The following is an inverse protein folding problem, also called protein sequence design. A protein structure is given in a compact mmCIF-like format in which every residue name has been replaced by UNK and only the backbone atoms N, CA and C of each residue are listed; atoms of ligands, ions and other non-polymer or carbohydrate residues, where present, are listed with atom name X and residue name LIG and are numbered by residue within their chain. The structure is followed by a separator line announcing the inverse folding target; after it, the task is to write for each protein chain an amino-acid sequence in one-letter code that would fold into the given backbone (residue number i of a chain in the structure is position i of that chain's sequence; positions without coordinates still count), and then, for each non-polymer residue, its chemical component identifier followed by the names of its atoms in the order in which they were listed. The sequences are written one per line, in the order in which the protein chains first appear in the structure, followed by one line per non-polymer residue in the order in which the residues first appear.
data_IF_612618649333
#
_entry.id   IF_612618649333
#
_cell.length_a   1.000
_cell.length_b   1.000
_cell.length_c   1.000
_cell.angle_alpha   90.00
_cell.angle_beta   90.00
_cell.angle_gamma   90.00
#
_symmetry.space_group_name_H-M   'P 1'
#
loop_
_entity.id
_entity.type
_entity.pdbx_description
1 polymer ?
#
# COMPACT_ATOMS: atom_id res chain seq x y z
N UNK A 1 -12.26 6.10 8.31
CA UNK A 1 -11.47 5.50 7.46
C UNK A 1 -11.37 4.14 8.60
N UNK A 2 -10.46 3.21 8.11
CA UNK A 2 -10.73 1.98 9.09
C UNK A 2 -8.81 2.26 8.44
N UNK A 3 -7.83 1.62 8.99
CA UNK A 3 -6.41 1.79 9.23
C UNK A 3 -6.29 0.33 9.82
N UNK A 4 -5.11 -0.60 9.46
CA UNK A 4 -5.05 -1.48 10.02
C UNK A 4 -3.16 -2.25 9.13
N UNK A 5 -2.61 -2.95 10.23
CA UNK A 5 -1.11 -3.22 9.44
C UNK A 5 -1.73 -5.05 9.37
N UNK A 6 -1.04 -5.06 7.96
CA UNK A 6 -1.71 -6.65 6.92
C UNK A 6 0.21 -7.06 7.32
N UNK A 7 -0.02 -8.16 8.44
CA UNK A 7 0.69 -9.01 8.22
C UNK A 7 1.09 -10.17 7.42
N UNK A 8 2.11 -11.03 7.17
CA UNK A 8 2.43 -12.01 6.05
C UNK A 8 1.53 -13.02 6.25
N UNK A 9 0.62 -13.91 5.56
CA UNK A 9 -0.14 -15.11 5.66
C UNK A 9 1.18 -15.97 6.54
N UNK A 10 1.65 -16.14 6.13
CA UNK A 10 3.32 -17.28 6.57
C UNK A 10 4.16 -16.41 7.01
N UNK A 11 4.57 -16.96 8.29
CA UNK A 11 6.07 -15.88 8.85
C UNK A 11 6.97 -16.14 8.23
N UNK A 12 8.01 -14.77 7.89
CA UNK A 12 9.31 -14.94 7.51
C UNK A 12 10.40 -15.83 8.10
N UNK A 13 11.00 -17.02 7.27
CA UNK A 13 11.72 -17.87 8.12
C UNK A 13 12.58 -17.31 8.65
N UNK A 14 12.98 -17.63 10.01
CA UNK A 14 14.39 -16.96 10.67
C UNK A 14 15.64 -16.78 9.47
N UNK A 15 15.87 -17.35 8.99
CA UNK A 15 16.78 -17.63 8.17
C UNK A 15 17.48 -16.68 6.73
N UNK A 16 16.01 -15.83 6.86
CA UNK A 16 15.95 -14.78 5.81
C UNK A 16 15.31 -13.49 6.18
N UNK A 17 15.69 -13.35 7.56
CA UNK A 17 15.33 -11.83 8.53
C UNK A 17 15.77 -10.69 8.12
N UNK A 18 16.81 -10.66 7.07
CA UNK A 18 17.54 -9.62 6.69
C UNK A 18 17.98 -9.81 5.28
N UNK A 19 16.93 -9.06 4.70
CA UNK A 19 17.23 -8.75 3.25
C UNK A 19 18.62 -7.67 3.11
N UNK A 20 19.39 -7.96 2.30
CA UNK A 20 19.99 -6.70 1.83
C UNK A 20 20.20 -6.12 0.52
N UNK A 21 19.99 -4.75 0.76
CA UNK A 21 20.12 -3.54 -0.58
C UNK A 21 21.19 -4.17 -1.25
N UNK A 22 20.95 -3.47 -2.35
CA UNK A 22 22.17 -3.72 -3.55
C UNK A 22 22.87 -2.30 -3.67
N UNK A 23 24.05 -2.54 -4.23
CA UNK A 23 24.43 -0.90 -4.30
C UNK A 23 23.68 0.01 -4.93
N UNK A 24 22.86 -0.45 -5.96
CA UNK A 24 21.82 0.31 -7.35
C UNK A 24 20.96 0.39 -5.29
N UNK A 25 20.28 0.19 -5.04
CA UNK A 25 19.33 0.07 -4.63
C UNK A 25 19.87 1.46 -2.85
N UNK A 26 20.69 1.12 -2.58
CA UNK A 26 21.98 2.25 -1.83
C UNK A 26 21.89 3.81 -2.33
N UNK A 27 22.22 3.83 -3.39
CA UNK A 27 22.39 4.58 -4.56
C UNK A 27 21.32 5.26 -4.82
N UNK A 28 19.75 4.86 -4.75
CA UNK A 28 19.04 5.39 -5.36
C UNK A 28 18.18 6.43 -3.92
N UNK A 29 17.73 7.62 -4.21
CA UNK A 29 16.81 8.27 -2.80
C UNK A 29 16.10 7.29 -2.00
N UNK A 30 15.60 7.46 -0.99
CA UNK A 30 14.80 7.05 -0.60
C UNK A 30 13.29 7.42 -0.83
N UNK A 31 12.91 7.40 -1.94
CA UNK A 31 11.40 8.13 -2.53
C UNK A 31 10.34 6.73 -2.35
N UNK A 32 9.22 7.51 -2.09
CA UNK A 32 8.63 6.09 -2.52
C UNK A 32 8.03 6.29 -3.58
N UNK A 33 6.96 5.00 -4.14
CA UNK A 33 6.34 5.31 -5.69
C UNK A 33 4.76 4.97 -5.08
N UNK A 34 4.63 6.21 -5.43
CA UNK A 34 3.00 6.45 -5.77
C UNK A 34 2.59 5.68 -6.57
N UNK A 35 1.62 5.16 -6.96
CA UNK A 35 0.55 4.41 -7.49
C UNK A 35 -0.86 4.65 -7.41
N UNK A 36 -1.74 4.56 -8.34
CA UNK A 36 -3.04 4.80 -7.98
C UNK A 36 -3.77 3.95 -9.34
N UNK A 37 -4.70 3.34 -8.92
CA UNK A 37 -5.26 2.63 -9.50
C UNK A 37 -7.08 2.93 -9.66
N UNK A 38 -7.67 3.13 -10.52
CA UNK A 38 -9.21 3.41 -10.93
C UNK A 38 -10.21 2.26 -11.66
N UNK A 39 -11.02 1.49 -10.53
CA UNK A 39 -11.69 0.37 -10.85
C UNK A 39 -13.28 1.02 -10.93
N UNK A 40 -13.58 1.16 -11.92
CA UNK A 40 -15.45 1.31 -12.67
C UNK A 40 -16.59 0.30 -11.54
N UNK A 41 -17.41 1.12 -11.06
CA UNK A 41 -18.62 0.17 -10.42
C UNK A 41 -18.78 -0.94 -11.22
N UNK A 42 -19.17 -0.77 -12.20
CA UNK A 42 -19.36 -2.13 -13.27
C UNK A 42 -18.31 -3.80 -12.92
N UNK A 43 -17.01 -3.47 -12.82
CA UNK A 43 -15.71 -4.19 -12.07
C UNK A 43 -16.28 -4.35 -11.51
N UNK A 44 -16.30 -3.66 -9.91
CA UNK A 44 -16.22 -3.76 -8.41
C UNK A 44 -17.57 -4.76 -7.87
N UNK A 45 -18.78 -4.23 -8.89
CA UNK A 45 -19.88 -5.42 -9.09
C UNK A 45 -20.02 -6.65 -9.42
N UNK A 46 -18.82 -6.89 -10.38
CA UNK A 46 -18.62 -8.67 -10.62
C UNK A 46 -18.27 -9.13 -9.62
N UNK A 47 -17.75 -8.75 -8.49
CA UNK A 47 -17.12 -9.04 -7.70
C UNK A 47 -18.42 -10.02 -6.75
N UNK A 48 -18.67 -11.24 -6.17
CA UNK A 48 -19.51 -11.71 -5.49
C UNK A 48 -19.81 -10.90 -3.78
N UNK A 49 -21.07 -10.62 -4.00
CA UNK A 49 -21.62 -10.13 -2.26
C UNK A 49 -20.59 -8.17 -2.35
N UNK A 50 -20.35 -7.99 -2.91
CA UNK A 50 -19.92 -5.77 -3.01
C UNK A 50 -18.65 -6.06 -2.03
N UNK A 51 -18.98 -4.46 -1.75
CA UNK A 51 -17.59 -3.57 -1.55
C UNK A 51 -16.79 -4.47 -0.22
N UNK A 52 -17.70 -4.91 1.04
CA UNK A 52 -17.32 -5.62 2.28
C UNK A 52 -16.39 -6.59 1.89
N UNK A 53 -16.88 -7.65 0.37
CA UNK A 53 -15.79 -8.83 0.41
C UNK A 53 -14.50 -7.80 -0.48
N UNK A 54 -14.51 -6.67 -1.14
CA UNK A 54 -13.50 -6.61 -1.60
C UNK A 54 -12.56 -6.02 -0.94
N UNK A 55 -12.71 -5.02 0.19
CA UNK A 55 -11.59 -5.06 1.17
C UNK A 55 -11.48 -6.16 1.77
N UNK A 56 -12.02 -7.54 2.16
CA UNK A 56 -11.52 -8.57 3.18
C UNK A 56 -10.36 -9.38 1.88
N UNK A 57 -11.01 -9.13 0.66
CA UNK A 57 -10.30 -9.83 -0.52
C UNK A 57 -9.12 -9.14 -0.77
N UNK A 58 -8.86 -8.49 -0.61
CA UNK A 58 -7.71 -7.71 -1.05
C UNK A 58 -7.07 -7.28 -0.16
N UNK A 59 -7.43 -6.67 1.77
CA UNK A 59 -6.40 -7.30 2.72
C UNK A 59 -5.78 -8.76 3.02
N UNK A 60 -6.85 -9.95 2.06
CA UNK A 60 -6.42 -11.38 2.61
C UNK A 60 -5.13 -11.82 1.28
N UNK A 61 -5.70 -11.11 0.37
CA UNK A 61 -4.65 -11.55 -1.30
C UNK A 61 -3.46 -10.79 -0.68
N UNK A 62 -2.77 -9.40 -0.29
CA UNK A 62 -2.22 -8.90 0.13
C UNK A 62 -1.72 -9.62 1.28
N UNK A 63 -2.20 -10.29 2.09
CA UNK A 63 -1.07 -10.99 3.30
C UNK A 63 -0.90 -12.47 2.81
N UNK A 64 -1.63 -12.98 1.90
CA UNK A 64 -0.62 -13.73 1.25
C UNK A 64 -0.07 -13.18 0.34
N UNK A 65 0.43 -12.73 -0.81
CA UNK A 65 1.37 -11.90 -1.01
C UNK A 65 2.36 -11.45 -0.25
N UNK A 66 2.25 -11.24 0.16
CA UNK A 66 3.46 -10.38 1.55
C UNK A 66 4.37 -11.97 2.25
N UNK A 67 3.79 -13.07 1.79
CA UNK A 67 4.42 -14.33 2.50
C UNK A 67 5.58 -14.25 1.34
N UNK A 68 5.29 -14.34 0.33
CA UNK A 68 6.80 -14.74 -0.85
C UNK A 68 7.45 -13.03 -0.91
N UNK A 69 6.98 -11.97 -0.91
CA UNK A 69 7.38 -10.76 -0.96
C UNK A 69 7.53 -10.27 0.60
N UNK A 70 7.87 -11.25 1.55
CA UNK A 70 8.21 -10.39 3.14
C UNK A 70 9.01 -9.38 3.22
N UNK A 71 10.18 -8.97 2.25
CA UNK A 71 10.89 -7.63 2.81
C UNK A 71 10.04 -6.47 2.62
N UNK A 72 9.14 -6.64 1.85
CA UNK A 72 7.91 -5.71 2.01
C UNK A 72 6.74 -5.30 3.67
N UNK A 73 7.13 -6.52 3.78
CA UNK A 73 6.33 -6.52 5.57
C UNK A 73 7.26 -6.27 6.70
N UNK A 74 8.87 -6.03 6.51
CA UNK A 74 9.85 -5.46 7.21
C UNK A 74 9.83 -3.79 7.50
N UNK A 75 10.59 -3.77 8.21
CA UNK A 75 11.29 -2.52 7.89
C UNK A 75 12.86 -2.24 8.24
N UNK A 76 13.49 -0.48 7.42
CA UNK A 76 14.57 -0.59 7.25
C UNK A 76 15.02 -0.39 8.56
N UNK A 77 16.09 -1.05 8.83
CA UNK A 77 17.06 -1.28 9.85
C UNK A 77 18.36 -0.57 10.30
N UNK A 78 18.61 -0.02 8.68
CA UNK A 78 19.82 0.45 8.62
C UNK A 78 19.53 1.20 7.21
N UNK A 79 20.69 2.55 6.21
CA UNK A 79 20.53 2.60 4.96
C UNK A 79 20.93 1.42 3.78
N UNK A 80 21.40 0.13 4.12
CA UNK A 80 21.41 -0.78 3.43
C UNK A 80 20.76 -2.39 3.90
N UNK A 81 20.05 -2.48 4.71
CA UNK A 81 19.23 -3.50 5.21
C UNK A 81 17.99 -3.71 5.89
N UNK A 82 16.91 -4.14 5.10
CA UNK A 82 15.74 -4.22 5.77
C UNK A 82 15.75 -5.83 6.86
N UNK A 83 15.14 -5.33 7.91
CA UNK A 83 14.72 -6.18 8.88
C UNK A 83 12.81 -6.71 8.73
N UNK A 84 13.45 -8.24 7.99
CA UNK A 84 12.26 -8.56 7.72
C UNK A 84 11.17 -9.31 9.13
N UNK A 85 10.41 -8.37 9.74
CA UNK A 85 10.35 -8.85 11.27
C UNK A 85 8.63 -8.76 11.02
N UNK A 86 8.16 -9.45 10.20
CA UNK A 86 6.34 -9.58 9.89
C UNK A 86 5.79 -8.23 10.39
N UNK A 87 6.22 -7.10 10.79
CA UNK A 87 5.85 -5.72 11.18
C UNK A 87 4.42 -5.33 10.50
N UNK A 88 4.40 -5.65 9.10
CA UNK A 88 3.71 -5.61 8.24
C UNK A 88 3.20 -4.36 7.42
N UNK A 89 2.63 -4.88 6.59
CA UNK A 89 1.98 -3.12 5.36
C UNK A 89 0.74 -2.47 6.18
N UNK A 90 0.78 -1.42 5.69
CA UNK A 90 -0.53 -0.26 6.25
C UNK A 90 -1.60 -0.52 5.03
N UNK A 91 -2.59 -1.28 5.62
CA UNK A 91 -3.55 -1.21 4.53
C UNK A 91 -4.83 0.34 5.14
N UNK A 92 -5.51 1.39 4.42
CA UNK A 92 -6.26 1.98 4.83
C UNK A 92 -7.29 2.15 3.53
N UNK A 93 -8.62 1.99 4.02
CA UNK A 93 -10.03 1.58 3.52
C UNK A 93 -10.66 3.54 3.96
N UNK A 94 -10.80 3.97 2.65
CA UNK A 94 -11.30 4.83 2.82
C UNK A 94 -12.76 5.30 2.07
N UNK A 95 -13.48 6.23 2.60
CA UNK A 95 -14.79 6.41 1.56
C UNK A 95 -14.75 7.88 1.34
N UNK A 96 -14.86 8.22 0.09
CA UNK A 96 -15.09 9.33 -0.49
C UNK A 96 -16.22 9.71 -1.57
N UNK A 97 -17.05 10.86 -0.22
CA UNK A 97 -18.43 11.24 -1.05
C UNK A 97 -18.35 12.32 -2.38
N UNK A 98 -17.79 11.52 -2.91
CA UNK A 98 -17.73 12.13 -4.89
C UNK A 98 -17.53 11.07 -5.66
N UNK A 99 -18.51 11.19 -6.80
CA UNK A 99 -17.93 10.54 -8.06
C UNK A 99 -16.57 10.41 -9.03
N UNK A 100 -16.31 9.21 -9.37
CA UNK A 100 -15.11 9.30 -9.33
C UNK A 100 -14.65 9.65 -10.34
N UNK A 101 -15.16 10.23 -11.23
CA UNK A 101 -14.99 11.49 -12.44
C UNK A 101 -14.50 12.60 -12.57
N UNK A 102 -15.35 13.28 -10.90
CA UNK A 102 -15.04 14.75 -10.34
C UNK A 102 -13.63 14.25 -9.89
N UNK A 103 -13.30 13.15 -8.81
CA UNK A 103 -11.96 13.49 -8.51
C UNK A 103 -10.74 12.79 -9.79
N UNK A 104 -11.06 12.01 -10.57
CA UNK A 104 -10.23 12.09 -11.96
C UNK A 104 -9.61 13.37 -12.78
N UNK A 105 -11.24 13.83 -12.84
CA UNK A 105 -11.03 15.12 -13.93
C UNK A 105 -10.88 16.36 -13.03
N UNK A 106 -10.55 16.57 -11.89
CA UNK A 106 -10.27 17.45 -10.84
C UNK A 106 -9.33 18.31 -11.52
N UNK A 107 -9.30 19.75 -11.44
CA UNK A 107 -8.95 20.64 -12.28
C UNK A 107 -7.70 21.21 -11.43
N UNK A 108 -7.31 21.13 -10.34
CA UNK A 108 -6.23 20.88 -9.68
C UNK A 108 -5.41 19.50 -9.22
N UNK A 109 -5.01 19.16 -10.28
CA UNK A 109 -4.44 17.83 -10.66
C UNK A 109 -3.35 17.28 -9.44
N UNK A 110 -3.06 17.73 -8.43
CA UNK A 110 -2.78 16.72 -7.18
C UNK A 110 -3.81 15.66 -7.08
N UNK A 111 -3.86 15.01 -7.85
CA UNK A 111 -4.30 13.30 -7.78
C UNK A 111 -3.98 12.90 -6.30
N UNK A 112 -3.05 13.02 -6.41
CA UNK A 112 -2.06 12.93 -4.74
C UNK A 112 -2.35 13.27 -3.65
N UNK A 113 -3.63 14.57 -3.60
CA UNK A 113 -3.54 14.84 -2.25
C UNK A 113 -5.16 15.15 -1.82
N UNK A 114 -5.87 14.20 -2.83
CA UNK A 114 -7.07 13.43 -3.14
C UNK A 114 -7.13 12.28 -2.68
N UNK A 115 -6.45 11.14 -3.09
CA UNK A 115 -6.32 9.84 -3.04
C UNK A 115 -5.52 9.78 -2.14
N UNK A 116 -4.54 10.16 -0.99
CA UNK A 116 -3.58 9.73 -0.27
C UNK A 116 -3.89 10.33 1.15
N UNK A 117 -3.95 9.98 2.26
CA UNK A 117 -4.30 10.76 3.42
C UNK A 117 -3.49 11.64 3.64
N UNK A 118 -3.34 12.69 4.73
CA UNK A 118 -2.58 13.88 4.54
C UNK A 118 -2.55 13.41 6.34
N UNK A 119 -1.23 13.85 6.47
CA UNK A 119 -0.95 13.44 8.00
C UNK A 119 -0.20 12.36 8.38
N UNK A 120 0.16 11.45 7.46
CA UNK A 120 1.19 10.15 7.62
C UNK A 120 2.61 10.34 7.54
N UNK A 121 3.27 9.26 8.04
CA UNK A 121 4.77 9.42 8.23
C UNK A 121 5.58 10.05 6.63
N UNK A 122 4.83 9.23 6.10
CA UNK A 122 5.36 9.80 4.23
C UNK A 122 5.12 11.20 4.04
N UNK A 123 4.61 11.93 4.64
CA UNK A 123 4.13 13.38 4.09
C UNK A 123 5.50 14.34 3.99
N UNK A 124 6.58 14.26 4.88
CA UNK A 124 7.81 15.12 5.13
C UNK A 124 9.20 14.48 4.78
N UNK A 125 9.11 13.87 3.82
CA UNK A 125 10.60 13.16 2.86
C UNK A 125 10.02 12.75 1.50
N UNK A 126 10.02 13.54 0.89
CA UNK A 126 10.07 13.23 -0.89
C UNK A 126 8.83 12.11 -1.29
N UNK A 127 7.67 11.97 -1.45
CA UNK A 127 6.56 11.28 -1.72
C UNK A 127 6.32 9.54 -1.63
N UNK A 128 5.29 9.53 -1.25
CA UNK A 128 3.94 8.54 -1.36
C UNK A 128 4.08 7.27 -1.40
N UNK A 129 3.12 6.64 -0.53
CA UNK A 129 2.91 5.01 -0.72
C UNK A 129 1.68 4.90 -1.48
N UNK A 130 1.61 3.57 -1.60
CA UNK A 130 0.19 2.98 -2.22
C UNK A 130 -0.57 2.90 -1.85
N UNK A 131 -1.85 2.85 -2.33
CA UNK A 131 -3.46 3.05 -1.73
C UNK A 131 -4.07 2.52 -2.89
N UNK A 132 -4.80 1.39 -2.38
CA UNK A 132 -5.96 0.67 -3.17
C UNK A 132 -7.25 1.32 -2.85
N UNK A 133 -7.70 2.33 -3.75
CA UNK A 133 -8.96 3.34 -3.50
C UNK A 133 -10.03 2.78 -4.37
N UNK A 134 -10.96 2.76 -3.39
CA UNK A 134 -12.41 1.88 -4.04
C UNK A 134 -13.63 3.05 -4.00
N UNK A 135 -14.41 3.30 -4.89
CA UNK A 135 -15.28 4.61 -4.95
C UNK A 135 -16.84 3.80 -5.32
#
# INVERSE_FOLDING_TARGET
MISIIIKPFTPTPSTQRLHKLSLLDQCLTHFYIPLVFFYTKNQVNAIPNGPKILSNLLSNSLSKTLSYYYPWAGSLKDNATIECDDHGAEFLEVQINSPMDKVVNHPDSNVKDLTFPQGVPWAHGVDRALIVEEY
#
